data_IF_124041132548
#
_entry.id   IF_124041132548
#
_cell.length_a   1.000
_cell.length_b   1.000
_cell.length_c   1.000
_cell.angle_alpha   90.00
_cell.angle_beta   90.00
_cell.angle_gamma   90.00
#
_symmetry.space_group_name_H-M   'P 1'
#
loop_
_entity.id
_entity.type
_entity.pdbx_description
1 polymer ?
#
# COMPACT_ATOMS: atom_id res chain seq x y z
N UNK A 1 -1.02 51.17 -18.75
CA UNK A 1 -1.48 50.71 -19.97
C UNK A 1 -0.89 49.28 -19.13
N UNK A 2 -1.33 48.11 -18.40
CA UNK A 2 -1.43 46.90 -17.39
C UNK A 2 -0.93 45.94 -18.30
N UNK A 3 0.33 45.70 -18.59
CA UNK A 3 0.47 44.01 -19.64
C UNK A 3 -0.06 42.91 -18.72
N UNK A 4 -0.98 42.26 -19.05
CA UNK A 4 -1.50 41.34 -18.58
C UNK A 4 -0.41 40.23 -19.19
N UNK A 5 0.03 39.39 -18.00
CA UNK A 5 0.65 38.11 -19.08
C UNK A 5 0.12 36.91 -19.56
N UNK A 6 0.41 36.81 -20.84
CA UNK A 6 -0.39 35.71 -21.69
C UNK A 6 -0.11 34.06 -21.21
N UNK A 7 -1.09 33.48 -21.10
CA UNK A 7 -0.42 31.85 -20.52
C UNK A 7 0.25 31.55 -21.06
N UNK A 8 1.61 30.50 -20.82
CA UNK A 8 2.36 29.67 -21.77
C UNK A 8 1.86 28.32 -22.18
N UNK A 9 2.12 28.34 -22.85
CA UNK A 9 1.88 26.62 -23.80
C UNK A 9 1.44 25.51 -22.53
N UNK A 10 2.87 25.74 -22.02
CA UNK A 10 2.92 24.26 -20.63
C UNK A 10 1.75 24.68 -19.84
N UNK A 11 1.80 25.65 -19.31
CA UNK A 11 0.32 26.32 -18.29
C UNK A 11 -1.30 26.03 -19.28
N UNK A 12 -1.32 25.49 -20.37
CA UNK A 12 -2.00 25.51 -21.14
C UNK A 12 -2.91 23.58 -21.11
N UNK A 13 -1.31 22.73 -21.24
CA UNK A 13 -1.48 22.07 -21.40
C UNK A 13 -1.38 21.33 -19.91
N UNK A 14 -0.90 21.72 -18.97
CA UNK A 14 -1.36 21.62 -17.61
C UNK A 14 -2.68 21.80 -17.17
N UNK A 15 -3.51 22.99 -17.45
CA UNK A 15 -4.90 23.03 -17.17
C UNK A 15 -5.84 22.16 -18.23
N UNK A 16 -5.34 21.57 -19.35
CA UNK A 16 -6.19 20.67 -19.86
C UNK A 16 -6.26 19.18 -19.13
N UNK A 17 -4.72 18.95 -18.27
CA UNK A 17 -4.40 17.83 -18.09
C UNK A 17 -5.49 17.71 -16.17
N UNK A 18 -5.55 18.85 -15.79
CA UNK A 18 -6.01 18.91 -14.60
C UNK A 18 -7.91 19.16 -14.80
N UNK A 19 -8.17 19.34 -15.94
CA UNK A 19 -9.74 19.85 -16.50
C UNK A 19 -10.43 18.11 -16.36
N UNK A 20 -9.20 17.12 -17.17
CA UNK A 20 -9.53 15.66 -17.31
C UNK A 20 -9.13 14.98 -16.05
N UNK A 21 -8.20 15.39 -15.39
CA UNK A 21 -8.58 14.44 -14.02
C UNK A 21 -9.61 15.38 -13.51
N UNK A 22 -10.11 15.96 -13.23
CA UNK A 22 -11.52 16.38 -12.50
C UNK A 22 -12.69 16.03 -12.97
N UNK A 23 -12.72 15.32 -14.32
CA UNK A 23 -13.85 14.86 -15.56
C UNK A 23 -13.98 13.61 -15.10
N UNK A 24 -12.70 13.60 -14.76
CA UNK A 24 -12.82 11.56 -14.32
C UNK A 24 -12.91 11.15 -13.09
N UNK A 25 -12.53 12.15 -12.04
CA UNK A 25 -13.02 11.91 -10.46
C UNK A 25 -13.95 12.26 -10.61
N UNK A 26 -14.64 13.17 -11.59
CA UNK A 26 -16.41 13.78 -11.12
C UNK A 26 -16.83 12.11 -12.00
N UNK A 27 -16.79 11.45 -12.91
CA UNK A 27 -17.24 10.72 -13.08
C UNK A 27 -17.32 9.00 -12.36
N UNK A 28 -16.10 8.97 -11.76
CA UNK A 28 -15.86 8.53 -10.80
C UNK A 28 -16.50 8.69 -9.59
N UNK A 29 -16.29 9.84 -9.26
CA UNK A 29 -17.55 9.98 -7.87
C UNK A 29 -18.73 9.95 -8.18
N UNK A 30 -19.47 9.99 -9.52
CA UNK A 30 -20.90 9.58 -9.27
C UNK A 30 -21.07 7.94 -9.11
N UNK A 31 -20.28 7.05 -9.83
CA UNK A 31 -20.08 5.88 -9.39
C UNK A 31 -20.02 5.14 -8.02
N UNK A 32 -18.68 5.72 -7.20
CA UNK A 32 -18.32 5.42 -5.88
C UNK A 32 -19.68 5.76 -5.00
N UNK A 33 -20.06 7.21 -4.92
CA UNK A 33 -21.16 7.35 -4.56
C UNK A 33 -22.54 7.06 -4.22
N UNK A 34 -23.04 6.57 -5.20
CA UNK A 34 -24.00 6.05 -5.48
C UNK A 34 -23.82 3.93 -4.82
N UNK A 35 -24.57 3.90 -3.67
CA UNK A 35 -25.08 2.81 -2.56
C UNK A 35 -25.35 1.49 -4.11
N UNK A 36 -26.22 2.05 -4.83
CA UNK A 36 -26.48 0.88 -5.80
C UNK A 36 -25.54 0.14 -6.92
N UNK A 37 -24.97 1.23 -7.50
CA UNK A 37 -24.06 1.07 -8.33
C UNK A 37 -22.51 0.27 -7.54
N UNK A 38 -22.47 0.85 -6.59
CA UNK A 38 -21.37 0.14 -5.68
C UNK A 38 -21.63 -1.23 -5.24
N UNK A 39 -22.85 -1.79 -4.63
CA UNK A 39 -23.74 -3.19 -4.47
C UNK A 39 -23.78 -4.04 -5.75
N UNK A 40 -24.44 -3.54 -6.61
CA UNK A 40 -25.10 -4.31 -7.95
C UNK A 40 -24.52 -3.87 -9.05
N UNK A 41 -23.60 -3.04 -9.45
CA UNK A 41 -22.78 -2.04 -10.80
C UNK A 41 -22.61 -3.52 -11.63
N UNK A 42 -23.97 -3.74 -12.85
CA UNK A 42 -23.70 -4.21 -13.29
C UNK A 42 -24.34 -4.12 -15.07
N UNK A 43 -23.12 -3.76 -15.95
CA UNK A 43 -23.66 -3.23 -17.30
C UNK A 43 -24.49 -4.31 -17.86
N UNK A 44 -25.58 -3.97 -17.80
CA UNK A 44 -26.84 -5.02 -18.55
C UNK A 44 -26.53 -5.09 -20.07
N UNK A 45 -26.50 -3.62 -20.68
CA UNK A 45 -26.08 -3.84 -21.99
C UNK A 45 -25.28 -4.60 -22.51
N UNK A 46 -23.92 -4.34 -21.85
CA UNK A 46 -22.75 -5.18 -22.21
C UNK A 46 -23.46 -6.22 -21.96
N UNK A 47 -23.92 -6.84 -20.88
CA UNK A 47 -24.21 -8.56 -21.12
C UNK A 47 -25.00 -9.20 -21.55
N UNK A 48 -26.27 -8.21 -21.77
CA UNK A 48 -27.41 -9.05 -23.48
C UNK A 48 -26.34 -8.99 -24.89
N UNK A 49 -25.25 -8.27 -24.73
CA UNK A 49 -24.60 -8.24 -25.79
C UNK A 49 -23.71 -9.41 -26.29
N UNK A 50 -22.99 -9.86 -25.20
CA UNK A 50 -22.12 -10.55 -24.70
C UNK A 50 -23.84 -12.60 -25.01
N UNK A 51 -24.64 -12.28 -24.54
CA UNK A 51 -25.85 -13.54 -24.69
C UNK A 51 -25.98 -13.74 -25.84
N UNK A 52 -26.36 -12.10 -26.96
CA UNK A 52 -26.61 -12.49 -28.18
C UNK A 52 -25.62 -13.20 -28.90
N UNK A 53 -24.26 -12.28 -28.66
CA UNK A 53 -23.01 -12.89 -29.31
C UNK A 53 -22.93 -14.32 -28.96
N UNK A 54 -22.97 -14.71 -27.76
CA UNK A 54 -22.70 -16.56 -27.30
C UNK A 54 -24.26 -17.61 -28.22
N UNK A 55 -25.46 -16.41 -27.88
CA UNK A 55 -26.38 -17.80 -28.71
C UNK A 55 -26.35 -17.76 -30.51
N UNK A 56 -25.22 -16.31 -31.31
CA UNK A 56 -25.43 -16.75 -32.70
C UNK A 56 -24.13 -17.74 -32.80
N UNK A 57 -23.10 -17.59 -31.82
CA UNK A 57 -22.18 -18.72 -32.25
C UNK A 57 -22.88 -20.35 -31.93
N UNK A 58 -23.79 -20.35 -30.89
CA UNK A 58 -24.54 -22.01 -30.90
C UNK A 58 -25.27 -21.86 -32.00
N UNK A 59 -25.81 -20.99 -32.81
CA UNK A 59 -26.54 -21.35 -33.59
C UNK A 59 -25.71 -21.67 -35.10
N UNK A 60 -24.26 -20.83 -35.49
CA UNK A 60 -23.61 -21.39 -36.33
C UNK A 60 -23.04 -22.74 -35.90
N UNK A 61 -22.40 -22.88 -34.47
CA UNK A 61 -21.88 -24.37 -34.52
C UNK A 61 -22.92 -25.34 -34.97
N UNK A 62 -24.76 -25.08 -34.52
CA UNK A 62 -25.46 -25.87 -35.01
C UNK A 62 -25.96 -26.16 -36.32
N UNK A 63 -26.07 -24.91 -36.48
CA UNK A 63 -25.75 -25.11 -38.53
C UNK A 63 -25.00 -26.05 -39.47
N UNK A 64 -23.89 -25.31 -39.09
CA UNK A 64 -22.41 -26.16 -39.21
C UNK A 64 -22.44 -28.00 -38.58
N UNK A 65 -22.67 -28.53 -37.81
CA UNK A 65 -23.20 -29.70 -37.24
C UNK A 65 -24.45 -30.33 -38.26
N UNK A 66 -25.53 -29.91 -38.40
CA UNK A 66 -26.14 -30.20 -39.59
C UNK A 66 -25.77 -30.17 -40.55
N UNK A 67 -25.25 -29.63 -41.24
CA UNK A 67 -24.62 -29.09 -42.63
C UNK A 67 -23.65 -30.76 -42.84
N UNK A 68 -22.84 -31.08 -41.64
CA UNK A 68 -22.04 -31.45 -41.87
C UNK A 68 -22.71 -33.52 -41.96
N UNK A 69 -23.99 -33.59 -40.82
CA UNK A 69 -24.72 -34.52 -40.88
C UNK A 69 -25.48 -35.21 -41.85
N UNK A 70 -26.01 -33.96 -42.92
CA UNK A 70 -26.44 -34.10 -44.26
C UNK A 70 -25.38 -34.72 -44.81
N UNK A 71 -24.53 -34.07 -45.24
CA UNK A 71 -23.15 -34.62 -45.70
C UNK A 71 -23.16 -36.24 -45.27
N UNK A 72 -22.87 -36.10 -44.21
CA UNK A 72 -22.90 -37.82 -43.95
C UNK A 72 -23.82 -38.52 -44.62
N UNK A 73 -24.92 -38.51 -44.05
CA UNK A 73 -26.06 -39.17 -44.98
C UNK A 73 -26.08 -39.25 -46.43
N UNK A 74 -25.32 -38.38 -47.28
CA UNK A 74 -25.67 -38.19 -48.67
C UNK A 74 -24.12 -38.99 -48.77
N UNK A 75 -23.27 -38.75 -48.38
CA UNK A 75 -21.86 -39.64 -48.84
C UNK A 75 -22.46 -41.13 -48.45
N UNK A 76 -22.88 -41.80 -47.65
CA UNK A 76 -23.35 -42.86 -47.15
C UNK A 76 -24.63 -43.68 -48.05
N UNK A 77 -25.27 -42.91 -48.75
CA UNK A 77 -26.65 -43.19 -49.98
C UNK A 77 -25.45 -43.58 -51.21
N UNK A 78 -24.55 -42.36 -51.35
CA UNK A 78 -23.29 -42.76 -52.46
C UNK A 78 -22.70 -43.49 -52.72
N UNK A 79 -22.28 -44.56 -51.61
CA UNK A 79 -21.61 -45.65 -51.15
C UNK A 79 -22.38 -46.94 -51.58
N UNK A 80 -23.25 -47.21 -51.02
CA UNK A 80 -24.63 -48.43 -50.73
C UNK A 80 -24.86 -48.20 -52.60
N UNK A 81 -25.06 -46.75 -53.31
CA UNK A 81 -25.26 -47.18 -54.56
C UNK A 81 -24.03 -47.45 -55.60
N UNK A 82 -22.98 -47.43 -54.77
CA UNK A 82 -21.66 -47.94 -56.03
C UNK A 82 -21.52 -49.27 -55.48
N UNK A 83 -21.61 -50.20 -53.82
CA UNK A 83 -21.68 -50.69 -53.49
C UNK A 83 -22.41 -52.03 -54.66
N UNK A 84 -24.53 -51.56 -54.89
CA UNK A 84 -24.66 -52.16 -55.17
C UNK A 84 -24.12 -52.54 -57.37
N UNK A 85 -24.33 -51.11 -57.56
CA UNK A 85 -23.74 -51.02 -58.85
C UNK A 85 -22.39 -52.49 -59.24
N UNK A 86 -21.40 -52.40 -58.05
CA UNK A 86 -19.91 -53.33 -57.92
C UNK A 86 -20.52 -54.50 -58.08
N UNK A 87 -21.59 -55.23 -57.12
CA UNK A 87 -22.40 -55.86 -56.95
C UNK A 87 -23.30 -56.66 -58.40
N UNK A 88 -24.04 -55.99 -59.23
CA UNK A 88 -24.27 -56.31 -60.43
C UNK A 88 -23.15 -56.53 -61.19
N UNK A 89 -22.31 -55.96 -61.63
CA UNK A 89 -21.03 -56.23 -62.52
C UNK A 89 -20.55 -57.51 -62.02
N UNK A 90 -19.97 -57.67 -60.48
CA UNK A 90 -19.69 -58.95 -60.47
C UNK A 90 -20.73 -59.83 -61.05
N UNK A 91 -21.74 -60.51 -60.05
CA UNK A 91 -22.55 -60.92 -61.18
C UNK A 91 -22.72 -61.37 -62.71
N UNK A 92 -22.83 -60.10 -63.61
CA UNK A 92 -22.73 -60.19 -64.93
C UNK A 92 -21.16 -60.93 -65.06
N UNK A 93 -20.71 -60.09 -64.94
CA UNK A 93 -18.87 -61.23 -64.92
C UNK A 93 -18.74 -62.82 -64.89
N UNK A 94 -19.78 -63.13 -63.75
CA UNK A 94 -19.61 -64.58 -63.07
C UNK A 94 -20.81 -65.23 -64.32
N UNK A 95 -21.61 -64.88 -64.84
CA UNK A 95 -22.76 -65.34 -65.74
C UNK A 95 -22.07 -65.28 -67.06
N UNK A 96 -21.26 -64.46 -67.98
CA UNK A 96 -20.30 -64.13 -68.99
C UNK A 96 -19.42 -65.44 -68.99
N UNK A 97 -18.85 -65.58 -68.08
CA UNK A 97 -17.63 -66.72 -67.55
C UNK A 97 -18.42 -67.86 -67.40
N UNK A 98 -19.56 -68.42 -67.10
CA UNK A 98 -20.35 -69.58 -67.19
C UNK A 98 -20.74 -70.00 -68.86
N UNK A 99 -21.51 -68.73 -68.75
CA UNK A 99 -21.88 -69.18 -70.51
C UNK A 99 -20.78 -69.29 -71.45
N UNK A 100 -19.54 -68.40 -71.06
CA UNK A 100 -18.11 -69.09 -71.92
C UNK A 100 -17.71 -70.41 -71.75
N UNK A 101 -17.98 -70.50 -70.65
CA UNK A 101 -17.69 -72.59 -69.72
C UNK A 101 -18.73 -73.58 -71.00
N UNK A 102 -19.63 -72.61 -70.59
CA UNK A 102 -20.77 -74.05 -71.38
C UNK A 102 -20.88 -74.09 -72.62
N UNK A 103 -20.59 -73.14 -73.76
CA UNK A 103 -20.37 -72.77 -74.69
C UNK A 103 -19.23 -73.40 -75.22
N UNK A 104 -18.33 -73.17 -75.14
CA UNK A 104 -16.47 -73.10 -75.83
C UNK A 104 -15.49 -74.33 -74.54
N UNK A 105 -16.38 -74.77 -73.81
CA UNK A 105 -15.40 -75.78 -72.73
C UNK A 105 -16.30 -76.93 -72.82
N UNK A 106 -16.97 -77.71 -73.78
CA UNK A 106 -17.75 -78.53 -73.49
C UNK A 106 -17.08 -79.56 -73.78
N UNK A 107 -17.09 -81.11 -72.81
CA UNK A 107 -16.34 -82.13 -73.04
C UNK A 107 -16.24 -82.83 -74.16
N UNK A 108 -17.32 -82.95 -75.45
CA UNK A 108 -17.43 -83.14 -76.79
C UNK A 108 -16.22 -82.29 -77.63
N UNK A 109 -15.85 -81.10 -77.53
CA UNK A 109 -15.43 -79.71 -77.90
C UNK A 109 -13.77 -80.24 -77.59
N UNK A 110 -13.62 -81.47 -76.78
CA UNK A 110 -12.02 -81.62 -76.37
C UNK A 110 -11.46 -82.71 -77.91
N UNK A 111 -10.15 -82.30 -77.78
CA UNK A 111 -9.33 -82.68 -78.79
C UNK A 111 -9.43 -84.45 -79.12
N UNK A 112 -9.07 -84.96 -77.82
CA UNK A 112 -9.34 -86.74 -77.47
C UNK A 112 -10.69 -87.21 -77.53
N UNK A 113 -11.31 -86.36 -77.51
CA UNK A 113 -13.08 -86.93 -77.19
C UNK A 113 -13.55 -88.14 -77.88
N UNK A 114 -12.61 -88.20 -79.34
CA UNK A 114 -13.00 -89.51 -80.27
C UNK A 114 -12.34 -90.57 -79.65
N UNK A 115 -10.98 -90.20 -78.80
CA UNK A 115 -11.14 -91.95 -77.72
C UNK A 115 -11.57 -92.30 -76.90
N UNK A 116 -12.29 -91.16 -76.32
CA UNK A 116 -13.45 -91.23 -75.68
C UNK A 116 -14.83 -91.36 -75.26
N UNK A 117 -15.66 -91.27 -76.57
CA UNK A 117 -16.54 -91.11 -77.65
C UNK A 117 -17.56 -92.83 -76.70
N UNK A 118 -18.66 -92.66 -76.30
CA UNK A 118 -19.19 -94.07 -75.87
C UNK A 118 -19.89 -94.92 -76.98
N UNK A 119 -20.19 -94.16 -78.25
CA UNK A 119 -20.74 -94.74 -79.51
C UNK A 119 -19.96 -94.79 -80.64
N UNK A 120 -18.63 -95.02 -80.21
CA UNK A 120 -17.20 -94.73 -81.33
C UNK A 120 -17.84 -96.31 -82.07
N UNK A 121 -18.00 -97.60 -81.05
CA UNK A 121 -18.02 -98.78 -82.15
C UNK A 121 -19.63 -98.63 -83.07
N UNK A 122 -19.99 -97.68 -82.79
CA UNK A 122 -21.83 -97.89 -83.96
C UNK A 122 -21.51 -97.35 -85.19
N UNK A 123 -20.32 -96.49 -85.39
CA UNK A 123 -19.92 -95.76 -86.22
C UNK A 123 -19.77 -96.19 -87.68
N UNK A 124 -19.19 -97.56 -87.98
CA UNK A 124 -18.69 -97.62 -89.16
C UNK A 124 -19.45 -98.96 -89.93
N UNK A 125 -20.11 -98.24 -90.86
CA UNK A 125 -20.09 -99.71 -92.01
C UNK A 125 -19.63 -99.18 -93.14
N UNK A 126 -19.14 -100.21 -94.07
CA UNK A 126 -17.64 -99.90 -94.96
C UNK A 126 -19.06 -99.63 -96.17
N UNK A 127 -18.48 -98.76 -97.03
CA UNK A 127 -18.06 -98.88 -98.46
C UNK A 127 -16.87 -98.44 -99.78
N UNK A 128 -16.20 -99.39 -99.70
CA UNK A 128 -14.80 -98.92 -100.84
C UNK A 128 -15.63 -98.63 -102.61
N UNK A 129 -14.95 -97.18 -102.71
CA UNK A 129 -14.72 -96.72 -104.17
C UNK A 129 -14.37 -95.93 -104.29
N UNK A 130 -12.90 -96.74 -105.17
CA UNK A 130 -11.29 -95.70 -105.83
C UNK A 130 -12.18 -94.94 -107.07
N UNK A 131 -11.89 -93.97 -106.64
CA UNK A 131 -10.66 -93.01 -107.73
C UNK A 131 -10.68 -91.51 -108.03
N UNK A 132 -8.98 -91.17 -108.18
CA UNK A 132 -8.48 -89.57 -107.67
C UNK A 132 -8.67 -88.92 -106.54
N UNK A 133 -9.02 -89.71 -105.38
CA UNK A 133 -9.14 -89.36 -104.39
C UNK A 133 -7.78 -89.44 -102.84
N UNK A 134 -7.05 -90.53 -103.36
CA UNK A 134 -5.97 -91.10 -102.72
C UNK A 134 -5.67 -90.09 -102.19
N UNK A 135 -5.37 -89.57 -100.39
CA UNK A 135 -4.13 -88.07 -100.32
C UNK A 135 -2.96 -88.98 -100.21
N UNK A 136 -2.06 -89.05 -101.57
CA UNK A 136 -0.75 -88.04 -101.39
C UNK A 136 -0.20 -86.71 -101.93
N UNK A 137 -1.30 -86.07 -102.32
CA UNK A 137 -0.74 -84.31 -101.97
C UNK A 137 -1.74 -84.01 -101.22
N UNK A 138 -1.90 -83.46 -100.20
CA UNK A 138 -3.11 -82.18 -99.94
C UNK A 138 -2.31 -80.98 -99.54
N UNK A 139 -2.85 -79.72 -100.10
CA UNK A 139 -2.63 -78.69 -100.30
C UNK A 139 -2.41 -77.83 -98.84
N UNK A 140 -2.61 -78.47 -97.77
CA UNK A 140 -2.51 -78.62 -96.38
C UNK A 140 -1.31 -78.41 -95.91
N UNK A 141 -0.34 -79.72 -96.47
CA UNK A 141 0.68 -80.88 -96.36
C UNK A 141 1.60 -79.04 -96.72
N UNK A 142 1.96 -78.89 -95.94
CA UNK A 142 2.93 -77.40 -95.56
C UNK A 142 4.61 -77.77 -95.25
N UNK A 143 5.02 -78.00 -96.55
CA UNK A 143 6.70 -78.94 -96.47
C UNK A 143 7.39 -77.59 -95.68
N UNK A 144 7.41 -76.18 -95.57
CA UNK A 144 7.14 -74.99 -94.64
C UNK A 144 7.12 -75.13 -93.19
N UNK A 145 6.84 -76.10 -92.70
CA UNK A 145 5.80 -76.19 -91.16
C UNK A 145 6.73 -75.59 -90.55
N UNK A 146 7.95 -76.54 -90.58
CA UNK A 146 9.44 -76.35 -89.67
C UNK A 146 9.57 -74.94 -89.61
N UNK A 147 10.17 -74.53 -90.81
CA UNK A 147 10.61 -72.83 -90.97
C UNK A 147 9.29 -71.98 -90.59
N UNK A 148 8.27 -71.83 -90.40
CA UNK A 148 7.12 -70.94 -90.32
C UNK A 148 7.41 -71.73 -88.73
N UNK A 149 7.41 -72.39 -87.96
CA UNK A 149 7.57 -72.61 -86.86
C UNK A 149 8.31 -72.34 -86.08
N UNK A 150 9.65 -72.18 -86.68
CA UNK A 150 10.97 -71.53 -85.92
C UNK A 150 10.88 -69.73 -86.10
N UNK A 151 10.40 -69.35 -87.18
CA UNK A 151 10.11 -68.15 -87.42
C UNK A 151 9.32 -67.36 -86.12
N UNK A 152 8.46 -68.16 -86.01
CA UNK A 152 7.29 -67.94 -84.69
C UNK A 152 7.74 -68.03 -83.76
N UNK A 153 8.31 -68.94 -83.38
CA UNK A 153 9.46 -69.40 -82.27
C UNK A 153 10.38 -68.01 -81.93
N UNK A 154 11.05 -67.59 -82.99
CA UNK A 154 12.05 -66.73 -83.07
C UNK A 154 11.19 -65.24 -82.54
N UNK A 155 10.00 -64.77 -83.14
CA UNK A 155 9.58 -64.01 -83.24
C UNK A 155 8.90 -63.59 -81.50
N UNK A 156 8.10 -64.88 -81.21
CA UNK A 156 8.11 -65.04 -79.34
C UNK A 156 8.88 -65.12 -78.65
N UNK A 157 9.89 -65.69 -79.10
CA UNK A 157 11.23 -65.27 -78.42
C UNK A 157 11.44 -63.29 -77.96
N UNK A 158 11.72 -62.61 -79.34
CA UNK A 158 11.90 -61.88 -79.55
C UNK A 158 10.97 -60.67 -78.65
N UNK A 159 9.59 -60.80 -78.38
CA UNK A 159 8.73 -60.48 -78.08
C UNK A 159 8.61 -60.30 -76.47
N UNK A 160 8.92 -61.90 -76.60
CA UNK A 160 8.84 -62.14 -74.56
C UNK A 160 10.33 -61.10 -73.95
N UNK A 161 11.64 -61.45 -74.78
CA UNK A 161 12.89 -60.97 -74.31
C UNK A 161 12.80 -59.09 -74.20
N UNK A 162 11.88 -58.47 -75.33
CA UNK A 162 11.69 -57.15 -74.83
C UNK A 162 10.51 -57.06 -74.11
N UNK A 163 9.43 -57.21 -73.59
CA UNK A 163 8.97 -56.91 -72.53
C UNK A 163 9.56 -57.57 -71.33
N UNK A 164 10.24 -58.23 -71.13
CA UNK A 164 11.69 -58.85 -69.86
C UNK A 164 12.24 -57.68 -69.98
N UNK A 165 12.47 -57.27 -71.15
CA UNK A 165 13.80 -55.82 -70.58
C UNK A 165 12.82 -54.85 -70.30
N UNK A 166 11.89 -54.40 -70.77
CA UNK A 166 10.85 -53.02 -70.37
C UNK A 166 10.44 -53.21 -69.07
N UNK A 167 10.31 -54.31 -68.96
CA UNK A 167 9.71 -54.46 -67.35
C UNK A 167 10.91 -54.67 -66.42
N UNK A 168 12.41 -54.78 -66.69
CA UNK A 168 13.22 -54.56 -65.78
C UNK A 168 13.91 -53.28 -65.91
N UNK A 169 13.76 -52.52 -66.82
CA UNK A 169 14.26 -50.87 -67.08
C UNK A 169 12.93 -50.16 -65.97
N UNK A 170 11.43 -50.47 -65.95
CA UNK A 170 10.66 -49.68 -65.31
C UNK A 170 10.53 -50.28 -64.03
N UNK A 171 11.16 -51.43 -63.46
CA UNK A 171 11.34 -51.27 -62.13
C UNK A 171 13.12 -51.24 -61.69
N UNK A 172 13.80 -50.96 -61.86
CA UNK A 172 15.14 -49.96 -61.74
C UNK A 172 14.92 -48.48 -61.82
N UNK A 173 14.51 -48.10 -62.41
CA UNK A 173 13.78 -46.46 -62.86
C UNK A 173 12.78 -46.11 -60.98
N UNK A 174 11.93 -47.43 -61.24
CA UNK A 174 10.78 -47.07 -59.54
C UNK A 174 11.86 -47.60 -58.54
N UNK A 175 12.52 -48.45 -58.61
CA UNK A 175 13.86 -48.38 -57.27
C UNK A 175 14.84 -47.17 -57.20
N UNK A 176 15.32 -46.73 -58.50
CA UNK A 176 15.59 -45.22 -57.76
C UNK A 176 15.30 -43.92 -57.64
N UNK A 177 13.85 -44.17 -58.37
CA UNK A 177 12.86 -43.23 -58.39
C UNK A 177 12.45 -43.16 -56.18
N UNK A 178 12.23 -44.37 -55.73
CA UNK A 178 12.04 -44.27 -54.08
C UNK A 178 13.59 -44.49 -53.56
N UNK A 179 14.63 -44.91 -53.80
CA UNK A 179 16.38 -44.15 -53.43
C UNK A 179 16.11 -42.76 -53.07
N UNK A 180 15.39 -41.86 -54.36
CA UNK A 180 15.97 -40.84 -54.17
C UNK A 180 14.74 -39.90 -53.27
N UNK A 181 13.62 -40.16 -53.27
CA UNK A 181 12.51 -40.18 -52.44
C UNK A 181 12.88 -40.42 -51.16
N UNK A 182 13.35 -41.23 -50.89
CA UNK A 182 13.99 -41.94 -49.28
C UNK A 182 15.35 -40.63 -48.89
N UNK A 183 16.01 -40.76 -50.22
CA UNK A 183 17.05 -39.71 -49.54
C UNK A 183 16.37 -38.07 -49.73
N UNK A 184 15.84 -38.26 -49.68
CA UNK A 184 15.44 -36.66 -49.81
C UNK A 184 14.51 -36.40 -48.41
N UNK A 185 13.69 -37.50 -48.22
CA UNK A 185 12.73 -37.44 -46.58
C UNK A 185 13.90 -37.28 -45.61
N UNK A 186 15.03 -38.23 -45.94
CA UNK A 186 16.27 -38.43 -44.38
C UNK A 186 16.94 -36.73 -44.72
N UNK A 187 17.09 -36.63 -45.83
CA UNK A 187 17.23 -34.65 -45.20
C UNK A 187 16.75 -33.66 -45.09
N UNK A 188 14.94 -33.83 -45.28
CA UNK A 188 14.69 -32.79 -44.16
C UNK A 188 14.28 -33.11 -42.90
N UNK A 189 14.39 -34.63 -42.66
CA UNK A 189 14.34 -34.90 -41.41
C UNK A 189 15.74 -34.44 -40.31
N UNK A 190 16.67 -34.46 -41.10
CA UNK A 190 18.06 -33.92 -40.54
C UNK A 190 18.19 -32.59 -40.42
N UNK A 191 17.68 -31.97 -41.23
CA UNK A 191 17.50 -30.60 -41.29
C UNK A 191 16.22 -29.80 -40.56
N UNK A 192 15.23 -30.58 -39.80
CA UNK A 192 14.27 -30.20 -39.35
C UNK A 192 14.28 -30.55 -37.59
N UNK A 193 15.55 -31.69 -37.12
CA UNK A 193 16.43 -31.55 -36.21
C UNK A 193 17.34 -30.74 -36.30
N UNK A 194 18.44 -30.50 -36.48
CA UNK A 194 18.93 -29.23 -36.48
C UNK A 194 18.38 -27.89 -36.40
N UNK A 195 17.76 -27.44 -36.93
CA UNK A 195 16.38 -26.32 -36.89
C UNK A 195 15.69 -26.78 -35.07
N UNK A 196 15.87 -27.36 -34.79
CA UNK A 196 14.51 -27.78 -33.57
C UNK A 196 16.07 -27.44 -32.59
N UNK A 197 17.11 -28.00 -32.73
CA UNK A 197 18.30 -28.44 -32.01
C UNK A 197 18.89 -26.86 -31.45
N UNK A 198 18.90 -25.84 -32.79
CA UNK A 198 19.29 -24.24 -32.98
C UNK A 198 18.21 -23.55 -32.19
N UNK A 199 16.76 -23.84 -32.12
CA UNK A 199 15.72 -23.24 -31.43
C UNK A 199 15.74 -23.33 -30.12
N UNK A 200 16.66 -24.61 -29.39
CA UNK A 200 16.32 -24.96 -28.23
C UNK A 200 17.66 -24.63 -27.65
N UNK A 201 18.85 -23.77 -28.27
CA UNK A 201 20.07 -23.26 -27.61
C UNK A 201 19.88 -21.96 -27.98
N UNK A 202 19.12 -21.25 -28.98
CA UNK A 202 18.57 -19.84 -28.74
C UNK A 202 17.94 -19.53 -27.74
N UNK A 203 16.72 -20.44 -27.55
CA UNK A 203 15.92 -20.43 -26.42
C UNK A 203 16.84 -20.35 -24.76
N UNK A 204 17.39 -21.18 -24.61
CA UNK A 204 18.46 -21.36 -23.58
C UNK A 204 19.34 -20.12 -23.40
N UNK A 205 19.96 -19.31 -24.67
CA UNK A 205 21.15 -18.62 -24.56
C UNK A 205 20.35 -17.09 -23.91
N UNK A 206 18.89 -17.01 -24.70
CA UNK A 206 18.28 -16.16 -24.21
C UNK A 206 17.92 -15.70 -22.72
N UNK A 207 17.16 -17.54 -22.12
CA UNK A 207 16.79 -17.48 -20.86
C UNK A 207 17.91 -17.29 -20.31
N UNK A 208 19.27 -17.52 -19.95
CA UNK A 208 20.66 -17.51 -19.44
C UNK A 208 20.73 -15.98 -19.53
N UNK A 209 21.02 -15.29 -20.77
CA UNK A 209 20.52 -13.81 -20.48
C UNK A 209 20.06 -12.86 -19.86
N UNK A 210 18.57 -13.43 -19.83
CA UNK A 210 17.36 -12.98 -19.15
C UNK A 210 17.51 -13.18 -17.66
N UNK A 211 18.26 -14.34 -17.31
CA UNK A 211 18.37 -14.97 -16.19
C UNK A 211 19.40 -13.66 -15.69
N UNK A 212 20.67 -13.24 -16.08
CA UNK A 212 21.71 -12.96 -15.57
C UNK A 212 21.24 -11.23 -15.42
N UNK A 213 20.62 -10.98 -16.55
CA UNK A 213 20.47 -9.29 -16.37
C UNK A 213 19.13 -9.43 -15.09
N UNK A 214 18.23 -10.48 -14.90
CA UNK A 214 17.85 -10.44 -13.94
C UNK A 214 18.27 -10.57 -12.33
N UNK A 215 19.30 -11.12 -12.35
CA UNK A 215 20.29 -11.47 -11.04
C UNK A 215 21.19 -10.05 -10.46
N UNK A 216 21.80 -9.05 -11.85
CA UNK A 216 22.50 -7.92 -11.90
C UNK A 216 21.32 -6.84 -11.66
N UNK A 217 20.15 -6.94 -11.82
CA UNK A 217 19.09 -5.91 -11.07
C UNK A 217 18.84 -6.17 -9.80
N UNK A 218 18.49 -7.88 -9.37
CA UNK A 218 18.11 -7.82 -7.74
C UNK A 218 19.83 -7.41 -7.14
N UNK A 219 20.66 -7.44 -7.17
CA UNK A 219 21.88 -6.97 -6.94
C UNK A 219 21.82 -5.71 -6.81
N UNK A 220 21.66 -4.81 -8.13
CA UNK A 220 21.79 -3.37 -7.92
C UNK A 220 20.36 -2.43 -6.99
N UNK A 221 19.17 -3.35 -6.87
CA UNK A 221 18.48 -2.77 -6.20
C UNK A 221 18.42 -2.94 -4.52
N UNK A 222 19.36 -4.66 -4.31
CA UNK A 222 19.71 -4.30 -2.77
C UNK A 222 20.56 -3.44 -2.92
N UNK A 223 21.71 -3.50 -3.73
CA UNK A 223 22.52 -1.95 -3.35
C UNK A 223 22.02 -0.47 -3.26
N UNK A 224 21.02 -0.25 -4.11
CA UNK A 224 20.01 0.87 -3.43
C UNK A 224 19.84 1.02 -2.62
N UNK A 225 18.58 -0.26 -1.52
CA UNK A 225 17.93 -0.33 -0.10
C UNK A 225 19.12 -0.24 0.33
N UNK A 226 20.43 -0.67 0.43
CA UNK A 226 21.20 -0.52 1.39
C UNK A 226 21.85 0.55 1.41
N UNK A 227 21.93 1.71 0.62
CA UNK A 227 22.44 3.17 0.53
C UNK A 227 21.30 3.93 0.98
N UNK A 228 19.83 3.74 0.88
CA UNK A 228 19.05 4.37 1.24
C UNK A 228 18.42 4.22 2.95
N UNK A 229 18.82 2.45 3.16
CA UNK A 229 18.33 2.88 4.65
C UNK A 229 20.24 3.15 5.09
N UNK A 230 21.14 3.02 5.09
CA UNK A 230 22.74 3.92 5.35
C UNK A 230 22.26 5.47 5.63
N UNK A 231 21.66 6.07 4.73
CA UNK A 231 21.22 7.70 4.43
C UNK A 231 20.24 7.79 5.52
N UNK A 232 19.02 6.93 5.64
CA UNK A 232 17.72 7.04 6.82
C UNK A 232 19.01 6.91 8.17
N UNK A 233 19.85 5.97 8.26
CA UNK A 233 20.60 6.10 9.68
C UNK A 233 21.12 7.56 10.15
N UNK A 234 21.84 7.94 9.20
CA UNK A 234 22.67 9.11 9.19
C UNK A 234 21.62 10.30 9.66
N UNK A 235 20.56 10.20 8.77
CA UNK A 235 19.54 11.34 9.05
C UNK A 235 18.48 11.44 9.97
N UNK A 236 18.71 10.00 10.44
CA UNK A 236 17.97 9.69 12.54
C UNK A 236 19.01 10.42 12.59
N UNK A 237 20.72 10.39 13.24
CA UNK A 237 21.29 10.39 13.73
C UNK A 237 21.85 12.30 13.59
N UNK A 238 21.48 12.96 12.50
CA UNK A 238 21.12 13.86 12.14
C UNK A 238 20.05 14.69 13.40
N UNK A 239 19.41 14.23 12.91
CA UNK A 239 17.86 14.80 13.86
C UNK A 239 18.42 14.69 15.47
N UNK A 240 18.63 13.23 15.77
CA UNK A 240 18.55 13.42 17.59
C UNK A 240 19.83 14.37 17.53
N UNK A 241 20.70 14.63 16.90
CA UNK A 241 22.02 15.72 17.47
C UNK A 241 21.60 16.59 17.48
N UNK A 242 20.31 17.39 16.40
CA UNK A 242 19.66 18.46 15.93
C UNK A 242 18.98 18.88 17.33
N UNK A 243 17.82 17.69 17.83
CA UNK A 243 16.88 17.61 18.75
C UNK A 243 18.25 18.00 20.02
N UNK A 244 19.25 16.96 20.49
CA UNK A 244 19.81 17.19 21.62
C UNK A 244 20.49 18.36 21.71
N UNK A 245 21.06 18.83 20.56
CA UNK A 245 22.06 20.33 20.81
C UNK A 245 21.04 21.34 20.56
N UNK A 246 19.96 21.78 20.13
CA UNK A 246 18.73 22.36 20.25
C UNK A 246 18.28 22.97 21.14
N UNK A 247 17.87 24.46 21.45
CA UNK A 247 17.86 25.27 22.09
C UNK A 247 16.55 24.61 23.03
N UNK A 248 15.82 24.03 22.56
CA UNK A 248 14.61 23.01 23.37
C UNK A 248 15.10 22.66 24.41
N UNK A 249 15.88 21.71 23.77
CA UNK A 249 16.16 20.45 25.11
C UNK A 249 17.49 21.27 25.87
N UNK A 250 18.22 21.73 25.45
CA UNK A 250 19.51 22.20 26.44
C UNK A 250 19.09 23.49 26.95
N UNK A 251 17.97 24.15 26.38
CA UNK A 251 16.90 25.18 27.63
C UNK A 251 18.14 26.06 27.56
N UNK A 252 18.83 26.88 26.70
CA UNK A 252 19.60 27.24 26.41
C UNK A 252 18.64 29.49 26.89
N UNK A 253 19.70 29.60 27.71
CA UNK A 253 19.24 30.66 28.30
C UNK A 253 18.87 32.17 26.82
N UNK A 254 19.30 32.39 26.14
CA UNK A 254 19.87 33.35 24.96
C UNK A 254 18.44 33.23 24.31
N UNK A 255 17.74 31.77 24.54
CA UNK A 255 16.49 31.61 23.85
C UNK A 255 15.25 33.40 24.04
N UNK A 256 15.96 34.18 25.52
CA UNK A 256 15.30 34.73 25.68
C UNK A 256 15.57 35.74 25.58
N UNK A 257 16.93 36.44 24.71
CA UNK A 257 17.05 37.69 24.15
C UNK A 257 15.89 38.33 22.98
N UNK A 258 16.03 39.38 23.01
CA UNK A 258 15.22 40.30 22.26
C UNK A 258 15.56 40.48 21.38
N UNK A 259 14.88 41.23 20.03
CA UNK A 259 15.88 41.65 19.31
C UNK A 259 15.69 43.24 19.46
N UNK A 260 14.89 43.65 20.55
CA UNK A 260 15.12 45.16 20.94
C UNK A 260 15.57 45.47 22.15
N UNK A 261 16.93 44.22 21.97
CA UNK A 261 18.32 44.50 22.86
C UNK A 261 18.11 43.75 24.43
N UNK A 262 19.16 43.97 24.74
CA UNK A 262 19.49 42.79 26.03
C UNK A 262 18.61 43.22 27.33
N UNK A 263 17.93 44.02 27.40
CA UNK A 263 17.46 44.98 28.89
C UNK A 263 16.02 44.54 28.58
N UNK A 264 15.19 43.44 27.72
CA UNK A 264 13.90 43.66 27.78
C UNK A 264 14.07 42.03 27.20
N UNK A 265 14.17 41.05 27.94
CA UNK A 265 14.06 40.05 27.06
C UNK A 265 12.97 39.13 26.83
N UNK A 266 12.21 38.34 26.35
CA UNK A 266 11.18 38.01 25.41
C UNK A 266 10.33 37.26 27.09
N UNK A 267 9.15 37.72 26.84
CA UNK A 267 9.11 37.34 28.44
C UNK A 267 7.77 35.85 28.07
N UNK A 268 7.98 35.79 26.78
CA UNK A 268 7.39 33.53 26.38
C UNK A 268 8.76 32.88 26.89
N UNK A 269 9.96 33.39 26.94
CA UNK A 269 11.22 32.47 27.11
C UNK A 269 12.01 32.65 27.96
N UNK A 270 11.66 33.31 28.95
CA UNK A 270 12.35 34.03 30.13
C UNK A 270 12.50 32.55 31.22
N UNK A 271 13.46 32.46 31.09
CA UNK A 271 14.39 31.28 32.14
C UNK A 271 14.99 31.43 33.51
N UNK A 272 14.33 33.04 34.15
CA UNK A 272 15.05 33.29 35.34
C UNK A 272 16.28 34.34 35.58
N UNK A 273 16.78 34.37 36.45
CA UNK A 273 18.12 35.39 36.61
C UNK A 273 19.41 34.12 35.93
N UNK A 274 20.41 35.49 35.73
CA UNK A 274 21.35 34.50 35.32
C UNK A 274 22.60 34.52 36.71
N UNK A 275 23.55 33.47 37.05
CA UNK A 275 24.23 33.58 38.46
C UNK A 275 25.06 34.95 38.59
N UNK A 276 25.69 35.74 37.63
CA UNK A 276 26.16 36.55 37.70
C UNK A 276 25.08 38.34 38.27
N UNK A 277 24.13 38.29 37.43
CA UNK A 277 22.76 38.94 37.91
C UNK A 277 22.28 38.42 39.59
N UNK A 278 22.36 37.22 39.78
CA UNK A 278 22.23 36.80 41.47
C UNK A 278 23.03 37.24 42.16
N UNK A 279 24.42 37.16 41.99
CA UNK A 279 25.73 37.54 42.47
C UNK A 279 25.66 39.09 42.89
N UNK A 280 25.25 39.90 42.12
CA UNK A 280 24.81 41.34 42.55
C UNK A 280 23.97 41.50 43.60
N UNK A 281 22.45 40.73 43.44
CA UNK A 281 21.75 40.95 44.56
C UNK A 281 22.48 40.40 45.60
N UNK A 282 23.04 39.45 45.82
CA UNK A 282 24.13 38.78 46.83
C UNK A 282 24.22 39.88 47.93
N UNK A 283 25.29 40.43 47.01
CA UNK A 283 26.60 41.16 47.37
C UNK A 283 25.82 42.34 48.02
N UNK A 284 24.54 42.86 47.39
CA UNK A 284 23.78 44.20 48.06
C UNK A 284 23.40 43.14 49.11
N UNK A 285 22.42 42.87 49.08
CA UNK A 285 22.02 41.94 50.45
C UNK A 285 23.13 42.07 51.77
N UNK A 286 23.82 41.48 51.37
CA UNK A 286 25.02 41.67 52.39
C UNK A 286 25.76 42.98 52.63
N UNK A 287 25.44 44.12 52.39
CA UNK A 287 25.80 45.41 52.41
C UNK A 287 24.50 45.86 52.94
N UNK A 288 23.58 45.53 52.75
CA UNK A 288 22.22 46.26 53.60
C UNK A 288 22.05 45.39 54.82
N UNK A 289 22.60 44.00 54.79
CA UNK A 289 22.70 43.47 56.30
C UNK A 289 23.64 44.50 57.46
N UNK A 290 25.24 44.70 56.79
CA UNK A 290 26.17 45.75 57.27
C UNK A 290 25.32 47.11 57.47
N UNK A 291 24.78 47.71 56.88
CA UNK A 291 24.03 49.05 57.00
C UNK A 291 23.06 48.68 58.07
N UNK A 292 22.22 47.78 58.24
CA UNK A 292 21.33 47.37 59.12
C UNK A 292 21.42 47.69 60.40
N UNK A 293 23.34 46.25 60.13
CA UNK A 293 23.40 46.28 61.74
C UNK A 293 24.24 48.07 62.69
N UNK A 294 25.46 48.80 61.52
CA UNK A 294 25.57 49.99 61.85
C UNK A 294 24.35 51.29 62.48
N UNK A 295 22.91 50.86 62.03
CA UNK A 295 22.62 51.98 62.27
C UNK A 295 21.47 51.24 63.64
N UNK A 296 21.47 49.71 64.13
CA UNK A 296 21.00 49.51 65.28
C UNK A 296 22.21 49.91 66.26
N UNK A 297 23.51 49.81 65.95
CA UNK A 297 24.39 50.39 66.94
C UNK A 297 24.82 51.89 67.14
N UNK A 298 24.25 52.23 66.12
CA UNK A 298 23.74 54.07 66.46
C UNK A 298 22.80 54.57 67.20
N UNK A 299 21.73 53.78 66.99
CA UNK A 299 20.28 53.46 67.34
C UNK A 299 20.79 53.46 69.04
N UNK A 300 20.69 52.30 69.69
CA UNK A 300 21.88 51.77 71.20
C UNK A 300 22.54 53.17 71.72
N UNK A 301 23.43 53.49 70.70
CA UNK A 301 24.46 55.00 71.41
C UNK A 301 23.39 55.82 71.64
N UNK A 302 22.57 56.62 70.71
CA UNK A 302 20.97 57.22 70.96
C UNK A 302 20.58 57.29 72.10
N UNK A 303 20.04 55.72 72.38
CA UNK A 303 19.32 55.59 73.54
C UNK A 303 19.76 55.62 75.05
N UNK A 304 21.14 55.17 74.76
CA UNK A 304 22.04 55.52 76.22
C UNK A 304 22.54 57.04 76.07
N UNK A 305 22.73 57.64 74.80
CA UNK A 305 22.64 59.46 75.31
C UNK A 305 20.95 59.86 76.14
N UNK A 306 20.36 59.16 75.88
CA UNK A 306 18.64 59.72 76.16
C UNK A 306 18.41 59.16 77.63
N UNK A 307 18.73 58.11 77.91
CA UNK A 307 18.99 57.61 79.27
C UNK A 307 19.86 58.65 80.29
N UNK A 308 20.86 58.76 79.48
CA UNK A 308 21.93 59.98 80.60
C UNK A 308 21.69 61.18 80.70
N UNK A 309 20.44 61.62 79.66
CA UNK A 309 19.86 62.74 79.82
C UNK A 309 18.82 62.73 80.77
N UNK A 310 17.96 61.86 80.63
CA UNK A 310 17.05 61.76 81.66
C UNK A 310 17.15 61.34 82.79
N UNK A 311 18.44 60.98 83.08
CA UNK A 311 18.89 60.54 84.48
C UNK A 311 19.52 62.19 85.01
N UNK A 312 19.97 63.11 84.45
CA UNK A 312 20.46 64.15 84.63
C UNK A 312 19.38 64.82 85.08
N UNK A 313 18.28 64.81 83.95
CA UNK A 313 16.85 65.71 83.92
C UNK A 313 15.90 65.12 85.38
N UNK A 314 16.05 63.96 85.70
CA UNK A 314 15.08 63.27 87.17
C UNK A 314 16.21 63.48 88.47
N UNK A 315 17.65 63.73 88.61
CA UNK A 315 18.26 64.50 89.36
C UNK A 315 18.25 66.33 89.99
N UNK A 316 17.78 66.94 88.62
CA UNK A 316 17.55 67.97 88.84
C UNK A 316 15.92 68.35 89.26
N UNK A 317 15.31 67.44 88.45
CA UNK A 317 13.51 67.55 88.78
C UNK A 317 13.41 67.01 91.02
N UNK A 318 14.06 66.00 91.20
CA UNK A 318 14.22 65.67 92.51
C UNK A 318 15.18 67.12 92.93
N UNK A 319 15.65 67.32 93.27
CA UNK A 319 16.51 68.79 93.42
C UNK A 319 15.56 69.85 93.78
N UNK A 320 15.07 70.40 92.74
CA UNK A 320 14.13 71.35 92.96
C UNK A 320 12.59 70.92 93.80
N UNK A 321 12.05 69.58 93.85
CA UNK A 321 11.34 69.07 94.56
C UNK A 321 11.27 68.91 96.05
N UNK A 322 12.84 68.59 96.67
CA UNK A 322 13.41 69.06 98.15
C UNK A 322 13.37 70.37 98.68
N UNK A 323 13.95 71.35 97.27
CA UNK A 323 13.45 72.87 97.49
C UNK A 323 12.39 73.00 97.77
N UNK A 324 11.78 72.71 97.12
CA UNK A 324 9.43 72.67 97.18
C UNK A 324 9.10 72.33 98.55
N UNK A 325 9.50 71.26 98.98
CA UNK A 325 9.19 70.65 100.32
C UNK A 325 10.16 71.38 101.48
N UNK A 326 11.53 71.52 101.37
CA UNK A 326 11.75 72.45 102.48
C UNK A 326 10.97 74.06 102.66
N UNK A 327 10.64 74.56 101.40
CA UNK A 327 9.45 76.05 101.45
C UNK A 327 8.22 75.59 102.16
N UNK A 328 7.57 74.72 101.94
CA UNK A 328 6.46 74.19 102.09
C UNK A 328 6.45 73.81 103.53
N UNK A 329 7.60 73.20 104.22
CA UNK A 329 7.76 73.03 105.88
C UNK A 329 7.64 74.42 106.12
N UNK A 330 8.43 74.99 106.20
CA UNK A 330 8.77 76.50 106.47
C UNK A 330 7.46 77.61 106.82
N UNK A 331 6.82 76.98 105.69
CA UNK A 331 5.34 77.88 105.68
C UNK A 331 4.49 77.33 106.26
N UNK A 332 4.51 75.75 106.62
CA UNK A 332 3.76 75.06 108.06
C UNK A 332 4.04 75.50 109.04
N UNK A 333 5.51 76.08 109.34
CA UNK A 333 5.83 76.57 110.89
C UNK A 333 5.23 77.60 111.00
N UNK A 334 5.23 78.98 109.84
CA UNK A 334 4.75 80.00 110.22
C UNK A 334 2.98 79.93 110.38
N UNK A 335 2.64 79.14 109.83
CA UNK A 335 1.28 78.79 110.17
C UNK A 335 0.47 78.33 111.25
N UNK A 336 1.54 77.32 111.78
CA UNK A 336 1.78 76.96 113.64
C UNK A 336 2.01 77.89 114.79
N UNK A 337 2.53 78.69 113.98
CA UNK A 337 3.00 79.71 114.87
C UNK A 337 1.76 80.93 114.79
N UNK A 338 1.33 81.13 113.94
CA UNK A 338 0.38 82.13 113.83
C UNK A 338 -1.12 81.61 114.35
N UNK A 339 -1.82 79.87 114.13
CA UNK A 339 -2.32 79.84 114.92
C UNK A 339 -2.08 79.33 116.72
N UNK A 340 -0.96 79.28 117.04
CA UNK A 340 -0.53 79.32 118.53
C UNK A 340 -1.41 80.95 118.93
N UNK A 341 -0.83 81.76 118.52
CA UNK A 341 -1.15 83.30 118.84
C UNK A 341 -2.22 83.32 118.59
N UNK A 342 -3.18 82.96 117.87
CA UNK A 342 -4.70 83.21 117.99
C UNK A 342 -5.00 82.51 118.96
N UNK A 343 -4.92 80.77 119.34
CA UNK A 343 -5.51 80.29 120.27
C UNK A 343 -5.04 81.03 121.32
N UNK A 344 -4.23 81.60 121.95
CA UNK A 344 -3.77 82.41 123.28
C UNK A 344 -4.73 83.30 123.12
N UNK A 345 -5.06 84.33 121.90
CA UNK A 345 -6.07 85.67 121.81
C UNK A 345 -6.94 85.12 122.07
N UNK A 346 -7.74 84.04 121.88
CA UNK A 346 -8.91 83.19 121.83
C UNK A 346 -9.13 82.97 123.43
N UNK A 347 -8.18 82.62 124.47
CA UNK A 347 -8.00 82.02 125.51
C UNK A 347 -8.14 83.29 126.77
N UNK A 348 -7.93 84.10 126.38
CA UNK A 348 -7.68 85.93 126.59
C UNK A 348 -9.14 86.34 126.51
N UNK A 349 -9.84 85.99 125.65
CA UNK A 349 -11.19 87.12 124.96
C UNK A 349 -12.03 85.75 126.07
N UNK A 350 -12.09 84.46 126.35
CA UNK A 350 -12.86 84.02 126.96
C UNK A 350 -12.72 84.08 128.09
N UNK A 351 -11.56 84.37 128.87
CA UNK A 351 -11.14 84.55 130.32
C UNK A 351 -11.99 85.84 130.71
N UNK A 352 -11.73 87.16 129.54
CA UNK A 352 -12.46 88.20 130.13
C UNK A 352 -13.66 88.01 130.09
N UNK A 353 -14.40 87.41 128.99
CA UNK A 353 -15.99 87.49 128.93
C UNK A 353 -16.35 86.65 130.39
N UNK A 354 -16.27 85.59 130.82
CA UNK A 354 -16.18 85.18 132.05
C UNK A 354 -16.23 86.24 133.38
N UNK A 355 -15.26 87.00 133.03
CA UNK A 355 -14.78 87.62 134.46
C UNK A 355 -15.56 89.01 134.55
N UNK A 356 -15.84 89.65 133.50
CA UNK A 356 -16.50 91.04 133.36
C UNK A 356 -18.16 90.75 132.93
N UNK A 357 -18.36 89.71 131.79
CA UNK A 357 -19.54 89.99 131.18
C UNK A 357 -20.83 88.91 131.92
N UNK A 358 -20.47 87.95 132.26
CA UNK A 358 -21.03 86.27 132.91
C UNK A 358 -20.95 86.89 134.71
N UNK A 359 -21.13 87.95 135.00
CA UNK A 359 -21.66 88.09 136.44
C UNK A 359 -22.81 89.09 136.29
N UNK A 360 -24.12 88.74 136.82
CA UNK A 360 -25.43 89.02 136.62
C UNK A 360 -25.37 89.84 138.51
N UNK A 361 -25.38 91.00 138.32
CA UNK A 361 -25.89 91.74 139.21
C UNK A 361 -27.31 92.09 139.21
N UNK A 362 -28.36 91.95 140.04
CA UNK A 362 -29.44 92.48 140.25
C UNK A 362 -29.74 93.72 140.46
N UNK A 363 -30.46 94.26 139.44
CA UNK A 363 -30.23 95.61 139.19
C UNK A 363 -31.66 96.68 139.97
N UNK A 364 -31.36 97.36 140.32
CA UNK A 364 -32.47 98.42 141.38
C UNK A 364 -33.74 98.35 141.24
N UNK A 365 -34.45 97.83 140.01
CA UNK A 365 -35.34 98.18 139.52
C UNK A 365 -35.96 96.26 139.71
N UNK A 366 -35.58 95.35 140.28
CA UNK A 366 -35.92 93.80 140.72
C UNK A 366 -36.39 94.22 142.14
N UNK A 367 -36.21 94.88 142.99
CA UNK A 367 -36.26 95.24 144.41
C UNK A 367 -38.01 96.33 144.17
N UNK A 368 -37.95 97.33 143.32
CA UNK A 368 -39.02 98.35 143.54
C UNK A 368 -40.18 97.66 142.62
N UNK A 369 -40.22 96.16 142.54
CA UNK A 369 -41.53 95.87 142.25
C UNK A 369 -42.32 94.57 143.62
N UNK A 370 -41.49 94.89 144.87
CA UNK A 370 -42.08 93.98 145.77
C UNK A 370 -43.09 94.92 146.75
N UNK A 371 -44.07 94.84 147.79
CA UNK A 371 -45.00 96.01 147.83
C UNK A 371 -45.23 97.14 147.35
N UNK A 372 -46.06 96.98 146.49
CA UNK A 372 -46.86 98.35 145.71
C UNK A 372 -48.09 98.04 145.70
N UNK A 373 -49.02 97.14 146.61
CA UNK A 373 -50.55 96.96 146.79
C UNK A 373 -50.45 96.87 148.23
N UNK A 374 -51.58 97.44 148.74
CA UNK A 374 -52.11 97.45 150.41
C UNK A 374 -52.84 96.00 150.10
N UNK A 375 -52.25 94.37 150.81
CA UNK A 375 -52.75 93.79 150.92
C UNK A 375 -52.08 93.16 152.00
#
# INVERSE_FOLDING_TARGET
MLKFQTATKEDLKLAASIQRRRQIDAERKERIFNPRFRKIGIDKEFLDKQVAEKKQQRELEQARESQLDENLIRSSKVALLLEKEQEEERRNINKEIEHFRQQYQRAEQRRDFDLYDPTALKKGDVDLSFEAGFGQKFAGEDDNAKERSKAQKEEMRWWIEKQKNERMQAEREREEAEKAYEAAVISRDKRAMALDQMERDCRRRLNEATAQFNRALAEEQKYRRHCEALQEEEDKKADIYNHVTGDFLTEAKEQAESTHGPHKPLASRYKGMTADELRVFREAQTQQLKEIEKMRLEEKRRDEEWDRLMNTQAEIADSYQREIDRRRTEIKKKIAEENLELAQQHKSHQDYLNRVLYKNKPTAAFFEQFNRDAR
#
